data_IF_883380034062
#
_entry.id   IF_883380034062
#
_cell.length_a   1.000
_cell.length_b   1.000
_cell.length_c   1.000
_cell.angle_alpha   90.00
_cell.angle_beta   90.00
_cell.angle_gamma   90.00
#
_symmetry.space_group_name_H-M   'P 1'
#
loop_
_entity.id
_entity.type
_entity.pdbx_description
1 polymer ?
#
# COMPACT_ATOMS: atom_id res chain seq x y z
N UNK A 1 7.17 -7.48 18.56
CA UNK A 1 7.22 -6.71 19.46
C UNK A 1 6.25 -6.35 20.57
N UNK A 2 6.60 -6.53 21.78
CA UNK A 2 5.05 -6.02 22.59
C UNK A 2 4.99 -4.30 23.20
N UNK A 3 4.33 -3.62 22.09
CA UNK A 3 4.42 -2.19 22.91
C UNK A 3 4.07 -1.85 24.59
N UNK A 4 4.84 -1.20 25.06
CA UNK A 4 4.33 -0.80 26.77
C UNK A 4 3.15 -0.05 26.69
N UNK A 5 2.46 -0.60 27.47
CA UNK A 5 1.29 0.28 27.96
C UNK A 5 1.16 0.99 29.43
N UNK A 6 0.92 1.94 29.40
CA UNK A 6 0.62 2.62 30.51
C UNK A 6 -0.94 3.52 30.96
N UNK A 7 -1.03 3.42 31.94
CA UNK A 7 -3.13 3.75 32.31
C UNK A 7 -2.78 5.69 32.96
N UNK A 8 -3.36 6.54 32.14
CA UNK A 8 -3.87 7.78 32.47
C UNK A 8 -4.99 7.80 33.22
N UNK A 9 -5.59 8.08 34.00
CA UNK A 9 -6.88 8.71 34.50
C UNK A 9 -8.05 7.44 33.98
N UNK A 10 -7.57 6.23 34.10
CA UNK A 10 -8.29 4.99 33.09
C UNK A 10 -7.96 4.90 31.43
N UNK A 11 -7.51 5.81 31.25
CA UNK A 11 -7.15 5.51 29.55
C UNK A 11 -5.93 5.17 29.63
N UNK A 12 -5.99 4.62 28.16
CA UNK A 12 -5.00 3.64 28.37
C UNK A 12 -3.70 4.18 26.74
N UNK A 13 -2.88 4.34 27.46
CA UNK A 13 -1.91 4.70 26.55
C UNK A 13 -0.53 4.04 25.84
N UNK A 14 -0.24 4.10 24.62
CA UNK A 14 1.16 2.79 23.78
C UNK A 14 2.48 3.95 23.29
N UNK A 15 3.52 3.32 23.97
CA UNK A 15 4.58 4.09 24.10
C UNK A 15 4.75 3.59 22.12
N UNK A 16 4.94 4.80 21.68
CA UNK A 16 5.34 4.88 20.21
C UNK A 16 6.40 4.58 19.65
N UNK A 17 7.21 3.13 19.37
CA UNK A 17 8.33 3.04 18.49
C UNK A 17 8.59 3.27 17.28
N UNK A 18 7.63 4.46 16.51
CA UNK A 18 8.39 5.10 15.87
C UNK A 18 8.98 6.68 15.75
N UNK A 19 8.49 7.21 17.40
CA UNK A 19 8.66 8.34 17.47
C UNK A 19 9.09 8.26 19.17
N UNK A 20 10.12 8.49 19.18
CA UNK A 20 11.00 8.29 20.87
C UNK A 20 10.30 9.50 21.69
N UNK A 21 10.21 8.96 23.21
CA UNK A 21 9.20 9.53 23.70
C UNK A 21 7.74 9.94 23.87
N UNK A 22 7.33 9.63 22.40
CA UNK A 22 5.61 9.61 22.40
C UNK A 22 4.83 8.28 22.88
N UNK A 23 3.66 8.75 23.17
CA UNK A 23 2.57 7.68 23.68
C UNK A 23 1.71 8.20 22.88
N UNK A 24 0.57 7.62 22.63
CA UNK A 24 -0.33 7.53 21.75
C UNK A 24 -1.61 7.10 22.46
N UNK A 25 -2.78 6.82 22.55
CA UNK A 25 -4.07 6.80 23.02
C UNK A 25 -3.95 5.32 22.31
N UNK A 26 -4.34 4.65 22.85
CA UNK A 26 -4.66 2.92 22.37
C UNK A 26 -5.36 2.63 21.22
N UNK A 27 -6.56 3.11 21.09
CA UNK A 27 -7.39 3.43 20.01
C UNK A 27 -6.55 4.22 18.65
N UNK A 28 -5.87 5.23 19.03
CA UNK A 28 -5.20 5.79 17.98
C UNK A 28 -3.65 4.86 17.36
N UNK A 29 -3.16 4.30 18.30
CA UNK A 29 -1.98 3.35 17.94
C UNK A 29 -2.52 2.61 17.28
N UNK A 30 -3.31 1.61 17.54
CA UNK A 30 -3.76 0.63 16.83
C UNK A 30 -4.44 0.70 15.34
N UNK A 31 -4.69 2.16 15.02
CA UNK A 31 -4.88 2.86 13.77
C UNK A 31 -4.24 3.54 12.95
N UNK A 32 -2.48 3.46 13.71
CA UNK A 32 -1.31 4.00 13.40
C UNK A 32 -0.95 3.74 11.60
N UNK A 33 -1.35 2.67 11.03
CA UNK A 33 -0.90 2.75 10.11
C UNK A 33 -2.29 1.81 9.16
N UNK A 34 -2.63 1.52 7.49
CA UNK A 34 -3.49 0.98 7.09
C UNK A 34 -2.92 0.61 6.03
N UNK A 35 -3.50 -0.50 6.18
CA UNK A 35 -2.77 -1.70 4.68
C UNK A 35 -3.47 -1.62 3.79
N UNK A 36 -2.94 -1.04 2.39
CA UNK A 36 -4.48 -1.19 1.38
C UNK A 36 -3.88 -2.28 0.04
N UNK A 37 -4.99 -2.72 -0.55
CA UNK A 37 -4.09 -3.25 -1.75
C UNK A 37 -5.09 -2.58 -2.59
N UNK A 38 -4.00 -2.75 -3.76
CA UNK A 38 -4.38 -1.89 -4.70
C UNK A 38 -4.51 -3.07 -6.26
N UNK A 39 -5.57 -3.01 -6.89
CA UNK A 39 -5.70 -3.66 -7.84
C UNK A 39 -6.78 -3.83 -8.97
N UNK A 40 -7.36 -4.82 -9.40
CA UNK A 40 -8.49 -4.81 -10.64
C UNK A 40 -9.50 -5.66 -9.94
N UNK A 41 -10.47 -4.59 -9.43
CA UNK A 41 -11.89 -5.23 -9.40
C UNK A 41 -12.74 -5.80 -10.40
N UNK A 42 -13.19 -7.34 -10.55
CA UNK A 42 -14.63 -7.09 -11.60
C UNK A 42 -15.89 -7.52 -11.03
N UNK A 43 -16.51 -6.33 -11.80
CA UNK A 43 -17.86 -5.78 -11.20
C UNK A 43 -18.69 -6.22 -11.91
N UNK A 44 -20.33 -6.52 -11.53
CA UNK A 44 -21.17 -7.00 -12.36
C UNK A 44 -21.41 -5.38 -12.97
N UNK A 45 -22.19 -5.57 -14.62
CA UNK A 45 -22.52 -4.55 -15.44
C UNK A 45 -23.95 -4.37 -14.68
N UNK A 46 -24.83 -3.04 -14.59
CA UNK A 46 -26.00 -2.64 -13.99
C UNK A 46 -27.20 -3.47 -14.87
N UNK A 47 -26.62 -4.02 -15.70
CA UNK A 47 -28.23 -4.47 -16.96
C UNK A 47 -28.63 -5.91 -16.74
N UNK A 48 -28.17 -6.45 -15.85
CA UNK A 48 -28.47 -8.05 -15.05
C UNK A 48 -27.61 -9.37 -15.64
N UNK A 49 -26.81 -9.26 -14.78
CA UNK A 49 -25.70 -10.71 -15.09
C UNK A 49 -24.97 -11.44 -16.04
N UNK A 50 -25.17 -10.90 -17.31
CA UNK A 50 -24.15 -11.09 -18.45
C UNK A 50 -23.21 -10.69 -18.11
N UNK A 51 -22.98 -9.67 -18.02
CA UNK A 51 -21.47 -8.82 -18.93
C UNK A 51 -20.77 -8.54 -16.84
N UNK A 52 -19.27 -8.65 -16.98
CA UNK A 52 -18.42 -8.04 -16.24
C UNK A 52 -17.65 -7.36 -16.84
N UNK A 53 -17.04 -6.30 -15.85
CA UNK A 53 -15.53 -5.56 -16.47
C UNK A 53 -15.01 -5.30 -15.28
N UNK A 54 -13.85 -4.87 -15.87
CA UNK A 54 -12.64 -4.74 -14.66
C UNK A 54 -12.21 -3.48 -14.34
N UNK A 55 -12.34 -2.98 -13.39
CA UNK A 55 -11.65 -1.73 -12.78
C UNK A 55 -10.70 -1.43 -12.04
N UNK A 56 -9.83 -0.44 -11.57
CA UNK A 56 -8.89 -0.38 -10.58
C UNK A 56 -9.61 -0.05 -9.65
N UNK A 57 -9.40 -0.69 -8.54
CA UNK A 57 -10.13 -0.66 -7.02
C UNK A 57 -9.00 -0.71 -5.98
N UNK A 58 -9.26 -0.06 -4.72
CA UNK A 58 -8.24 0.26 -3.69
C UNK A 58 -9.08 -0.17 -2.49
N UNK A 59 -8.48 -1.45 -1.91
CA UNK A 59 -9.64 -2.25 -0.51
C UNK A 59 -8.41 -1.82 0.84
N UNK A 60 -8.98 -1.94 1.39
CA UNK A 60 -8.59 -1.57 3.08
C UNK A 60 -8.57 -2.93 3.65
N UNK A 61 -7.60 -3.89 3.76
CA UNK A 61 -7.11 -4.59 4.20
C UNK A 61 -7.15 -4.94 6.10
N UNK A 62 -6.49 -3.92 6.29
CA UNK A 62 -6.26 -4.16 8.08
C UNK A 62 -5.80 -2.31 8.46
N UNK A 63 -6.77 -2.14 9.74
CA UNK A 63 -5.22 -1.45 10.46
C UNK A 63 -4.66 -1.71 11.79
N UNK A 64 -3.62 -1.44 11.66
CA UNK A 64 -2.36 -1.73 12.51
C UNK A 64 -1.81 -0.83 13.20
N UNK A 65 -0.94 -1.47 14.70
CA UNK A 65 -0.54 -0.08 15.41
C UNK A 65 1.04 -0.42 15.05
N UNK A 66 1.48 -1.34 14.53
CA UNK A 66 2.87 -1.54 13.96
C UNK A 66 3.02 -1.97 12.66
N UNK A 67 4.24 -1.62 12.25
CA UNK A 67 4.33 -2.37 10.57
C UNK A 67 4.83 -3.60 10.75
N UNK A 68 5.46 -4.85 11.64
CA UNK A 68 5.28 -5.89 11.58
C UNK A 68 4.25 -6.47 11.36
N UNK A 69 3.08 -5.82 12.47
CA UNK A 69 2.06 -6.49 11.95
C UNK A 69 0.90 -6.14 10.79
N UNK A 70 1.35 -4.93 10.12
CA UNK A 70 1.12 -4.59 8.33
C UNK A 70 1.71 -5.49 7.70
N UNK A 71 2.64 -6.48 7.61
CA UNK A 71 3.12 -7.11 6.59
C UNK A 71 2.17 -8.45 7.20
N UNK A 72 1.97 -9.32 8.11
CA UNK A 72 1.17 -10.19 8.71
C UNK A 72 -0.20 -10.09 7.92
N UNK A 73 -0.61 -8.66 8.18
CA UNK A 73 -2.03 -8.82 7.88
C UNK A 73 -1.89 -9.02 6.25
N UNK A 74 -0.93 -7.96 5.81
CA UNK A 74 -1.09 -8.72 4.21
C UNK A 74 -0.86 -9.68 3.35
N UNK A 75 0.00 -10.03 4.10
CA UNK A 75 0.07 -12.24 3.91
C UNK A 75 -0.94 -12.94 4.17
N UNK A 76 -1.70 -12.72 4.99
CA UNK A 76 -2.84 -13.47 5.66
C UNK A 76 -3.88 -13.08 4.52
N UNK A 77 -3.72 -11.60 3.89
CA UNK A 77 -4.74 -11.62 2.97
C UNK A 77 -4.32 -12.59 1.95
N UNK A 78 -3.13 -12.70 1.13
CA UNK A 78 -2.67 -13.21 -0.04
C UNK A 78 -3.64 -14.63 0.40
N UNK A 79 -2.95 -15.17 1.46
CA UNK A 79 -3.06 -16.78 1.78
C UNK A 79 -4.71 -17.02 1.77
N UNK A 80 -5.95 -16.21 2.17
CA UNK A 80 -7.00 -16.57 2.72
C UNK A 80 -7.97 -15.71 1.62
N UNK A 81 -7.65 -15.26 0.73
CA UNK A 81 -8.45 -14.08 -0.14
C UNK A 81 -9.14 -13.67 0.59
N UNK A 82 -9.30 -13.61 2.14
CA UNK A 82 -10.41 -12.63 2.20
C UNK A 82 -9.81 -11.09 2.50
N UNK A 83 -10.14 -10.27 2.11
CA UNK A 83 -10.39 -8.88 2.33
C UNK A 83 -11.46 -8.24 3.41
N UNK A 84 -11.21 -7.76 4.35
CA UNK A 84 -12.17 -7.12 5.05
C UNK A 84 -13.47 -6.38 3.96
N UNK A 85 -14.83 -7.32 4.30
CA UNK A 85 -15.62 -6.26 3.61
C UNK A 85 -15.67 -5.36 2.30
N UNK A 86 -15.34 -6.79 1.39
CA UNK A 86 -15.42 -5.55 -0.30
C UNK A 86 -16.83 -5.85 -0.62
N UNK A 87 -17.52 -4.58 -1.08
CA UNK A 87 -18.87 -4.85 -0.93
C UNK A 87 -19.78 -5.53 -1.82
N UNK A 88 -20.87 -5.85 -1.98
CA UNK A 88 -21.45 -6.99 -2.23
C UNK A 88 -21.33 -6.65 -3.97
N UNK A 89 -21.22 -5.28 -4.95
CA UNK A 89 -20.69 -5.44 -6.52
C UNK A 89 -19.65 -5.88 -6.98
N UNK A 90 -18.75 -6.94 -5.99
CA UNK A 90 -17.32 -7.34 -6.27
C UNK A 90 -17.75 -8.58 -6.41
N UNK A 91 -17.19 -9.19 -7.26
CA UNK A 91 -17.33 -10.20 -7.75
C UNK A 91 -15.93 -11.39 -7.58
N UNK A 92 -15.44 -10.48 -8.07
CA UNK A 92 -13.58 -10.26 -8.05
C UNK A 92 -12.59 -9.50 -7.90
N UNK A 93 -11.15 -9.76 -6.89
CA UNK A 93 -10.16 -8.73 -6.86
C UNK A 93 -8.91 -9.24 -7.07
N UNK A 94 -8.11 -9.03 -8.23
CA UNK A 94 -6.92 -9.01 -8.21
C UNK A 94 -5.86 -7.97 -7.69
N UNK A 95 -5.12 -8.64 -6.51
CA UNK A 95 -4.35 -7.76 -6.02
C UNK A 95 -3.21 -7.34 -6.83
N UNK A 96 -2.27 -6.29 -7.13
CA UNK A 96 -1.69 -6.11 -7.99
C UNK A 96 -0.53 -5.90 -6.89
N UNK A 97 -0.74 -4.56 -6.36
CA UNK A 97 0.16 -3.73 -5.25
C UNK A 97 -0.40 -3.99 -3.89
N UNK A 98 0.19 -4.17 -2.68
CA UNK A 98 -0.46 -3.83 -1.39
C UNK A 98 0.83 -2.47 -0.89
N UNK A 99 0.02 -1.73 0.05
CA UNK A 99 0.63 -0.53 0.26
C UNK A 99 0.56 -0.60 1.92
N UNK A 100 1.31 0.26 2.85
CA UNK A 100 1.23 0.56 3.95
C UNK A 100 1.03 2.15 3.97
N UNK A 101 0.35 3.02 4.89
CA UNK A 101 0.13 3.95 4.77
C UNK A 101 0.02 4.65 6.38
N UNK A 102 0.83 5.94 6.53
CA UNK A 102 0.38 6.40 8.28
C UNK A 102 -0.52 7.25 8.09
N UNK A 103 -1.19 7.46 9.29
CA UNK A 103 -2.25 8.52 9.95
C UNK A 103 -2.24 9.57 9.06
N UNK A 104 -1.53 9.96 7.86
CA UNK A 104 -1.09 11.19 7.74
C UNK A 104 -1.65 11.02 5.89
N UNK A 105 -1.46 9.67 5.82
CA UNK A 105 -1.96 9.02 4.53
C UNK A 105 -0.60 8.90 3.62
N UNK A 106 0.11 9.38 4.13
CA UNK A 106 1.81 8.97 3.44
C UNK A 106 2.06 7.13 3.13
N UNK A 107 2.61 7.38 2.04
CA UNK A 107 3.19 5.71 2.00
C UNK A 107 4.25 5.68 2.60
N UNK A 108 4.24 4.66 3.94
CA UNK A 108 5.51 3.93 4.15
C UNK A 108 5.98 2.68 3.98
N UNK A 109 5.35 1.66 3.06
CA UNK A 109 6.06 0.69 2.38
C UNK A 109 4.86 0.37 1.41
N UNK A 110 5.77 -0.30 0.19
CA UNK A 110 4.99 -1.07 -0.49
C UNK A 110 5.75 -2.25 -1.08
N UNK A 111 4.45 -3.19 -1.52
CA UNK A 111 5.25 -4.43 -2.27
C UNK A 111 4.33 -4.77 -3.72
N UNK A 112 5.04 -5.24 -4.52
CA UNK A 112 4.29 -6.06 -5.87
C UNK A 112 3.82 -7.51 -5.68
N UNK A 113 2.42 -7.44 -5.76
CA UNK A 113 2.04 -8.79 -5.35
C UNK A 113 2.00 -9.44 -7.25
N UNK A 114 2.65 -10.86 -7.40
CA UNK A 114 2.59 -12.10 -8.63
C UNK A 114 2.40 -13.00 -7.88
N UNK A 115 1.48 -13.98 -9.02
CA UNK A 115 0.91 -14.88 -8.34
C UNK A 115 0.82 -15.62 -7.16
N UNK A 116 0.08 -14.49 -6.54
CA UNK A 116 0.29 -14.41 -5.08
C UNK A 116 1.38 -14.31 -3.95
N UNK A 117 2.31 -14.14 -4.82
CA UNK A 117 3.39 -13.49 -3.88
C UNK A 117 4.05 -12.46 -3.88
N UNK A 118 4.14 -11.42 -2.29
CA UNK A 118 4.35 -10.14 -1.94
C UNK A 118 5.73 -10.18 -2.31
N UNK A 119 6.33 -9.31 -2.62
CA UNK A 119 7.52 -8.73 -2.48
C UNK A 119 7.69 -6.97 -2.14
N UNK A 120 8.11 -6.97 -1.22
CA UNK A 120 8.49 -5.89 -0.75
C UNK A 120 9.64 -5.09 -1.55
N UNK A 121 8.92 -3.70 -1.88
CA UNK A 121 10.29 -3.09 -2.00
C UNK A 121 11.10 -2.43 -1.33
N UNK A 122 12.25 -2.08 -1.48
CA UNK A 122 13.40 -1.57 -1.02
C UNK A 122 12.94 0.15 -1.22
N UNK A 123 12.90 1.21 -0.27
CA UNK A 123 12.57 2.17 -0.45
C UNK A 123 14.41 3.40 -0.90
N UNK A 124 13.84 4.08 -2.07
CA UNK A 124 14.78 4.85 -2.51
C UNK A 124 15.20 5.49 -1.19
N UNK A 125 17.24 5.53 -0.75
CA UNK A 125 17.91 5.98 0.36
C UNK A 125 18.37 6.98 -0.09
N UNK A 126 18.92 7.31 -1.29
CA UNK A 126 20.03 8.28 -1.77
C UNK A 126 19.57 9.20 -2.36
N UNK A 127 19.76 10.41 -2.27
CA UNK A 127 19.40 11.62 -3.50
C UNK A 127 19.35 11.21 -4.90
N UNK A 128 20.51 10.42 -5.32
CA UNK A 128 20.94 9.96 -7.05
C UNK A 128 20.19 9.38 -7.13
N UNK A 129 19.69 8.06 -5.92
CA UNK A 129 18.78 7.28 -6.81
C UNK A 129 17.26 7.68 -6.33
N UNK A 130 16.88 8.91 -6.01
CA UNK A 130 15.27 9.67 -5.85
C UNK A 130 15.28 10.35 -6.82
N UNK A 131 16.75 11.24 -7.53
CA UNK A 131 16.40 11.80 -8.77
C UNK A 131 16.54 10.87 -9.78
N UNK A 132 16.88 9.68 -9.73
CA UNK A 132 16.95 9.05 -11.14
C UNK A 132 15.65 8.69 -11.33
N UNK A 133 14.97 8.08 -10.18
CA UNK A 133 13.50 7.26 -9.84
C UNK A 133 12.41 8.39 -10.42
N UNK A 134 12.75 9.79 -10.19
CA UNK A 134 11.77 10.59 -10.99
C UNK A 134 11.71 11.33 -12.18
N UNK A 135 12.95 11.42 -12.53
CA UNK A 135 13.09 11.54 -13.93
C UNK A 135 12.70 10.07 -14.78
N UNK A 136 12.94 8.63 -14.33
CA UNK A 136 12.31 7.93 -15.27
C UNK A 136 10.32 7.67 -14.77
N UNK A 137 10.18 8.31 -13.69
CA UNK A 137 8.47 8.40 -13.49
C UNK A 137 8.07 9.52 -14.60
N UNK A 138 8.39 10.46 -14.45
CA UNK A 138 8.65 11.65 -15.86
C UNK A 138 7.87 11.36 -16.87
N UNK A 139 9.09 10.80 -17.31
CA UNK A 139 9.15 9.97 -18.59
C UNK A 139 7.85 8.46 -19.28
N UNK A 140 7.97 8.24 -18.10
CA UNK A 140 6.90 6.73 -18.19
C UNK A 140 5.39 7.62 -18.38
N UNK A 141 5.15 8.75 -17.62
CA UNK A 141 4.09 9.52 -17.63
C UNK A 141 3.95 9.85 -18.89
N UNK A 142 4.68 10.62 -19.26
CA UNK A 142 4.90 11.50 -20.28
C UNK A 142 4.39 10.31 -21.83
N UNK A 143 5.41 9.42 -21.89
CA UNK A 143 5.14 8.19 -22.81
C UNK A 143 3.33 7.78 -22.78
N UNK A 144 3.04 7.70 -21.39
CA UNK A 144 1.60 7.31 -21.54
C UNK A 144 0.67 7.68 -21.96
N UNK A 145 0.93 9.28 -22.19
CA UNK A 145 -0.01 10.13 -22.18
C UNK A 145 0.15 9.97 -23.98
N UNK A 146 1.29 10.43 -24.67
CA UNK A 146 1.62 9.99 -25.82
C UNK A 146 0.69 8.34 -26.48
N UNK A 147 1.34 7.18 -26.09
CA UNK A 147 0.52 5.82 -26.40
C UNK A 147 -1.05 6.17 -26.08
N UNK A 148 -1.37 6.96 -25.09
CA UNK A 148 -3.05 6.98 -24.45
C UNK A 148 -3.72 7.83 -26.21
N UNK A 149 -3.36 9.06 -26.42
CA UNK A 149 -3.42 9.86 -27.64
C UNK A 149 -3.48 8.94 -28.88
N UNK A 150 -3.07 8.04 -29.23
CA UNK A 150 -3.12 6.49 -30.42
C UNK A 150 -3.72 5.57 -30.11
N UNK A 151 -4.82 5.81 -29.03
CA UNK A 151 -5.71 4.76 -28.92
C UNK A 151 -4.86 3.20 -28.53
N UNK A 152 -3.40 3.85 -27.91
CA UNK A 152 -2.44 2.50 -27.35
C UNK A 152 -2.89 2.44 -25.53
N UNK A 153 -4.37 2.28 -25.05
CA UNK A 153 -4.27 2.27 -23.92
C UNK A 153 -4.03 1.16 -23.11
N UNK A 154 -3.54 -0.18 -23.56
CA UNK A 154 -2.81 -1.04 -23.15
C UNK A 154 -1.67 -0.81 -22.88
N UNK A 155 -0.58 -0.15 -23.42
CA UNK A 155 0.60 0.15 -23.41
C UNK A 155 0.29 1.30 -22.44
N UNK A 156 -0.26 2.45 -22.67
CA UNK A 156 -0.68 3.87 -21.45
C UNK A 156 -0.40 3.20 -20.33
N UNK A 157 -1.35 1.78 -20.03
CA UNK A 157 -2.13 1.59 -18.71
C UNK A 157 -0.82 0.79 -17.53
N UNK A 158 0.37 0.32 -18.94
CA UNK A 158 1.53 -0.65 -18.48
C UNK A 158 2.78 0.58 -18.12
N UNK A 159 2.54 1.45 -19.04
CA UNK A 159 3.40 2.77 -18.35
C UNK A 159 3.46 3.52 -17.23
N UNK A 160 1.97 3.98 -16.66
CA UNK A 160 1.20 4.30 -15.42
C UNK A 160 1.71 3.22 -14.52
N UNK A 161 1.42 2.08 -14.53
CA UNK A 161 1.62 1.18 -13.62
C UNK A 161 3.59 1.30 -13.47
N UNK A 162 4.04 0.94 -14.46
CA UNK A 162 5.71 1.21 -13.83
C UNK A 162 6.03 2.26 -13.44
N UNK A 163 5.39 3.50 -13.79
CA UNK A 163 5.65 4.97 -12.88
C UNK A 163 5.02 5.27 -11.51
N UNK A 164 3.77 4.46 -11.01
CA UNK A 164 3.39 4.37 -9.71
C UNK A 164 3.83 3.07 -9.11
N UNK A 165 5.04 1.89 -9.72
CA UNK A 165 5.91 1.26 -8.73
C UNK A 165 6.98 1.74 -8.50
N UNK A 166 7.68 2.74 -9.41
CA UNK A 166 8.73 3.81 -9.08
C UNK A 166 8.71 4.42 -7.32
N UNK A 167 7.05 5.03 -8.29
CA UNK A 167 6.60 6.06 -7.11
C UNK A 167 6.20 5.52 -5.59
N UNK A 168 6.14 4.24 -5.67
CA UNK A 168 5.70 3.44 -4.24
C UNK A 168 6.66 3.12 -3.67
N UNK A 169 7.95 3.21 -4.13
CA UNK A 169 9.16 3.38 -3.31
C UNK A 169 9.58 5.08 -2.91
N UNK A 170 9.37 5.75 -3.11
CA UNK A 170 9.74 7.34 -2.35
C UNK A 170 8.62 7.23 -1.26
N UNK A 171 9.30 7.26 -0.13
CA UNK A 171 8.41 7.53 1.27
C UNK A 171 9.25 8.36 1.95
N UNK A 172 8.87 8.94 3.13
CA UNK A 172 9.34 9.96 3.88
C UNK A 172 10.63 9.73 4.73
N UNK A 173 11.40 9.95 4.38
CA UNK A 173 12.98 10.45 5.68
C UNK A 173 12.64 9.55 6.95
N UNK A 174 11.68 10.01 7.66
CA UNK A 174 11.51 9.28 9.17
C UNK A 174 10.96 7.85 8.72
N UNK A 175 10.41 7.60 7.85
CA UNK A 175 10.06 6.19 8.07
C UNK A 175 11.29 4.96 7.40
N UNK A 176 12.54 5.48 6.66
CA UNK A 176 12.82 4.91 6.17
C UNK A 176 13.84 3.87 7.22
N UNK A 177 14.42 4.56 8.32
CA UNK A 177 15.31 3.61 9.20
C UNK A 177 14.19 1.98 10.05
N UNK A 178 12.97 2.29 9.85
CA UNK A 178 12.09 1.40 10.54
C UNK A 178 12.02 0.53 9.60
N UNK A 179 11.83 0.39 8.04
CA UNK A 179 11.50 -0.18 6.56
C UNK A 179 12.81 -0.95 6.48
N UNK A 180 13.75 -0.17 6.62
CA UNK A 180 14.97 -1.10 6.63
C UNK A 180 15.15 -2.01 7.48
N UNK A 181 15.18 -1.48 8.53
CA UNK A 181 15.11 -2.70 9.99
C UNK A 181 14.18 -3.71 9.53
N UNK A 182 12.85 -3.38 8.82
CA UNK A 182 12.12 -4.17 9.01
C UNK A 182 12.05 -5.25 8.06
N UNK A 183 12.81 -4.46 7.05
CA UNK A 183 13.02 -5.93 5.77
C UNK A 183 14.28 -6.09 6.05
N UNK A 184 15.57 -6.37 6.96
CA UNK A 184 16.51 -6.57 7.04
C UNK A 184 17.55 -6.33 6.16
N UNK A 185 17.36 -5.40 5.54
CA UNK A 185 18.91 -4.36 4.86
C UNK A 185 19.29 -3.46 4.79
#
# INVERSE_FOLDING_TARGET
>A
MNPHVQHFDGVAFVHNPYLAGTALRQDIFERQFRVLAHGQAELADDDGFAHTFWMPLTIELAQCGLLEQCLLKALHYLVSGNAGFIGDAVLDFRPERISVQDRGGQTVLSGLVRQSTLTWLPPYCTGEELLLAEAQIRRLLAEAIDEDRWDNHSTANNLRRQADHLQARIIPARWRPHVLKLLNI
#
